data_IF_566264728401
#
_entry.id   IF_566264728401
#
_cell.length_a   1.000
_cell.length_b   1.000
_cell.length_c   1.000
_cell.angle_alpha   90.00
_cell.angle_beta   90.00
_cell.angle_gamma   90.00
#
_symmetry.space_group_name_H-M   'P 1'
#
loop_
_entity.id
_entity.type
_entity.pdbx_description
1 polymer ?
#
# COMPACT_ATOMS: atom_id res chain seq x y z
N UNK A 1 -4.05 -14.56 -19.90
CA UNK A 1 -3.07 -14.49 -18.65
C UNK A 1 -3.28 -13.06 -17.81
N UNK A 2 -3.85 -13.10 -16.89
CA UNK A 2 -4.21 -11.55 -16.04
C UNK A 2 -3.04 -10.81 -15.94
N UNK A 3 -2.81 -9.57 -16.42
CA UNK A 3 -1.90 -8.53 -16.67
C UNK A 3 -1.32 -8.33 -15.09
N UNK A 4 -2.63 -8.45 -13.78
CA UNK A 4 -1.84 -8.09 -12.59
C UNK A 4 -1.27 -9.52 -11.96
N UNK A 5 -1.26 -10.36 -12.56
CA UNK A 5 -0.90 -11.46 -12.26
C UNK A 5 0.05 -11.70 -13.09
N UNK A 6 0.64 -11.55 -13.92
CA UNK A 6 2.12 -11.21 -14.62
C UNK A 6 2.63 -10.20 -14.47
N UNK A 7 2.41 -8.53 -13.81
CA UNK A 7 3.31 -8.14 -13.39
C UNK A 7 3.90 -8.28 -12.12
N UNK A 8 2.61 -8.67 -10.93
CA UNK A 8 3.68 -9.55 -9.65
C UNK A 8 4.29 -10.84 -9.40
N UNK A 9 4.50 -11.52 -10.74
CA UNK A 9 5.03 -12.62 -11.31
C UNK A 9 6.42 -11.76 -11.99
N UNK A 10 6.61 -10.87 -12.40
CA UNK A 10 7.61 -10.12 -13.23
C UNK A 10 8.75 -9.32 -12.28
N UNK A 11 9.81 -9.76 -13.21
CA UNK A 11 11.71 -9.51 -12.31
C UNK A 11 11.38 -8.11 -11.34
N UNK A 12 11.01 -6.97 -12.12
CA UNK A 12 10.64 -5.73 -11.39
C UNK A 12 10.01 -5.89 -9.90
N UNK A 13 8.77 -6.44 -9.99
CA UNK A 13 7.97 -6.96 -8.15
C UNK A 13 9.53 -7.31 -7.73
N UNK A 14 9.56 -8.92 -8.27
CA UNK A 14 10.49 -9.77 -6.97
C UNK A 14 11.52 -9.15 -6.85
N UNK A 15 12.61 -7.98 -7.20
CA UNK A 15 13.37 -7.74 -7.13
C UNK A 15 12.82 -6.22 -5.83
N UNK A 16 11.85 -5.27 -6.12
CA UNK A 16 11.23 -4.96 -5.11
C UNK A 16 10.95 -5.92 -4.08
N UNK A 17 10.22 -6.90 -3.87
CA UNK A 17 9.77 -7.39 -2.71
C UNK A 17 11.24 -8.32 -2.20
N UNK A 18 12.23 -8.56 -3.19
CA UNK A 18 13.12 -8.82 -2.76
C UNK A 18 13.65 -8.23 -1.81
N UNK A 19 14.20 -6.45 -1.92
CA UNK A 19 14.53 -5.51 -1.30
C UNK A 19 13.73 -5.14 0.34
N UNK A 20 12.64 -5.44 -0.35
CA UNK A 20 11.80 -5.25 1.16
C UNK A 20 12.11 -6.58 1.99
N UNK A 21 12.18 -7.71 2.14
CA UNK A 21 12.31 -9.06 2.84
C UNK A 21 13.60 -8.52 3.12
N UNK A 22 14.37 -8.25 2.40
CA UNK A 22 15.92 -8.11 2.80
C UNK A 22 16.08 -7.48 4.24
N UNK A 23 15.53 -6.68 4.20
CA UNK A 23 15.00 -5.07 5.14
C UNK A 23 14.55 -5.66 6.47
N UNK A 24 13.24 -6.60 6.01
CA UNK A 24 12.00 -6.78 7.36
C UNK A 24 12.27 -8.70 7.10
N UNK A 25 12.15 -9.24 8.35
CA UNK A 25 11.78 -10.50 8.58
C UNK A 25 10.21 -10.85 8.19
N UNK A 26 9.52 -10.82 7.57
CA UNK A 26 8.41 -10.86 6.80
C UNK A 26 7.90 -12.54 5.87
N UNK A 27 6.96 -12.99 6.50
CA UNK A 27 6.46 -14.28 5.92
C UNK A 27 5.89 -13.96 4.31
N UNK A 28 6.28 -14.72 3.55
CA UNK A 28 4.98 -14.57 2.40
C UNK A 28 4.60 -15.36 1.82
N UNK A 29 3.22 -15.44 1.39
CA UNK A 29 2.13 -16.20 0.79
C UNK A 29 1.85 -16.08 -0.46
N UNK A 30 2.74 -16.88 -1.32
CA UNK A 30 3.08 -16.86 -2.67
C UNK A 30 1.06 -17.59 -3.62
N UNK A 31 1.09 -17.87 -2.75
CA UNK A 31 -0.72 -18.35 -3.35
C UNK A 31 -1.64 -17.28 -3.28
N UNK A 32 -1.84 -16.42 -4.44
CA UNK A 32 -2.65 -15.25 -4.43
C UNK A 32 -3.89 -15.64 -4.84
N UNK A 33 -5.00 -15.96 -3.62
CA UNK A 33 -6.32 -15.87 -3.82
C UNK A 33 -6.78 -15.13 -5.19
N UNK A 34 -8.01 -15.81 -5.94
CA UNK A 34 -8.51 -14.82 -7.45
C UNK A 34 -9.01 -13.58 -6.77
N UNK A 35 -9.79 -13.82 -5.50
CA UNK A 35 -10.34 -11.72 -4.86
C UNK A 35 -9.27 -11.18 -4.59
N UNK A 36 -8.08 -11.45 -4.14
CA UNK A 36 -7.42 -9.76 -4.18
C UNK A 36 -6.37 -10.08 -5.53
N UNK A 37 -6.37 -11.00 -6.43
CA UNK A 37 -6.00 -9.85 -7.69
C UNK A 37 -7.42 -9.18 -8.25
N UNK A 38 -8.75 -9.94 -8.07
CA UNK A 38 -9.52 -8.73 -8.52
C UNK A 38 -9.48 -7.47 -7.45
N UNK A 39 -9.46 -7.28 -6.57
CA UNK A 39 -8.86 -6.61 -5.71
C UNK A 39 -8.11 -5.27 -6.16
N UNK A 40 -6.68 -5.84 -6.50
CA UNK A 40 -6.03 -5.04 -7.51
C UNK A 40 -6.47 -4.24 -8.91
N UNK A 41 -7.26 -5.14 -9.39
CA UNK A 41 -7.77 -4.43 -10.74
C UNK A 41 -8.37 -3.43 -10.33
N UNK A 42 -9.41 -3.32 -9.22
CA UNK A 42 -10.03 -2.62 -8.94
C UNK A 42 -9.58 -1.38 -8.01
N UNK A 43 -8.70 -1.56 -7.66
CA UNK A 43 -7.56 -0.31 -6.88
C UNK A 43 -6.91 0.28 -8.32
N UNK A 44 -6.68 -0.61 -9.45
CA UNK A 44 -5.57 0.41 -10.42
C UNK A 44 -7.03 1.05 -10.85
N UNK A 45 -8.26 0.32 -11.53
CA UNK A 45 -9.36 1.03 -11.81
C UNK A 45 -9.64 2.66 -11.19
N UNK A 46 -9.69 2.33 -9.71
CA UNK A 46 -9.82 3.44 -8.88
C UNK A 46 -9.00 4.54 -8.88
N UNK A 47 -7.85 4.53 -9.62
CA UNK A 47 -7.02 5.27 -9.33
C UNK A 47 -6.35 5.55 -11.18
N UNK A 48 -6.80 5.33 -12.02
CA UNK A 48 -7.48 5.58 -13.76
C UNK A 48 -5.72 5.10 -13.57
N UNK A 49 -4.90 3.95 -13.33
CA UNK A 49 -3.83 4.03 -14.04
C UNK A 49 -3.87 2.34 -14.56
N UNK A 50 -2.70 2.43 -15.12
CA UNK A 50 -2.45 0.60 -15.67
C UNK A 50 -1.61 0.29 -15.17
N UNK A 51 -1.18 -1.32 -15.60
CA UNK A 51 0.05 -2.00 -15.04
C UNK A 51 1.17 -1.53 -15.41
N UNK A 52 1.32 -1.09 -17.23
CA UNK A 52 2.48 -0.22 -17.49
C UNK A 52 2.98 0.91 -17.01
N UNK A 53 2.12 1.60 -16.54
CA UNK A 53 2.32 2.70 -15.75
C UNK A 53 2.99 2.33 -14.27
N UNK A 54 2.44 1.13 -13.55
CA UNK A 54 3.14 0.61 -12.40
C UNK A 54 4.65 -0.07 -12.67
N UNK A 55 4.99 -0.82 -13.76
CA UNK A 55 6.46 -1.28 -14.33
C UNK A 55 6.97 -0.16 -14.93
N UNK A 56 6.91 0.36 -15.21
CA UNK A 56 7.54 1.59 -15.70
C UNK A 56 8.42 2.78 -14.71
N UNK A 57 7.07 3.29 -13.58
CA UNK A 57 7.69 3.32 -12.31
C UNK A 57 8.84 2.38 -11.46
N UNK A 58 8.22 0.86 -11.40
CA UNK A 58 9.27 0.08 -10.95
C UNK A 58 10.89 0.67 -11.42
N UNK A 59 10.82 0.77 -13.18
CA UNK A 59 12.54 0.90 -13.56
C UNK A 59 12.80 2.03 -13.30
N UNK A 60 12.39 3.10 -13.04
CA UNK A 60 12.82 4.67 -12.58
C UNK A 60 13.09 4.61 -11.69
N UNK A 61 12.48 4.29 -10.70
CA UNK A 61 11.83 5.04 -9.06
C UNK A 61 12.42 3.77 -7.57
N UNK A 62 12.96 2.52 -8.29
CA UNK A 62 13.47 1.58 -7.11
C UNK A 62 13.59 1.83 -6.03
N UNK A 63 14.74 2.53 -6.08
CA UNK A 63 15.40 3.28 -5.02
C UNK A 63 14.38 3.81 -3.68
N UNK A 64 14.04 4.72 -4.26
CA UNK A 64 12.72 5.58 -3.68
C UNK A 64 11.67 4.89 -2.98
N UNK A 65 10.97 3.85 -4.31
CA UNK A 65 9.99 2.98 -3.85
C UNK A 65 10.26 2.33 -2.56
N UNK A 66 11.68 1.63 -2.92
CA UNK A 66 11.85 1.08 -1.08
C UNK A 66 11.86 1.51 -0.40
N UNK A 67 12.54 2.45 -0.20
CA UNK A 67 12.55 3.60 1.11
C UNK A 67 11.06 4.00 1.73
N UNK A 68 10.13 4.21 0.10
CA UNK A 68 8.81 4.98 0.39
C UNK A 68 7.90 3.47 1.60
N UNK A 69 8.11 2.28 0.64
CA UNK A 69 7.61 1.10 1.72
C UNK A 69 8.13 0.81 2.56
N UNK A 70 9.34 1.25 2.85
CA UNK A 70 10.20 1.08 4.56
C UNK A 70 9.25 1.51 5.25
N UNK A 71 9.50 2.96 4.90
CA UNK A 71 8.78 4.35 5.56
C UNK A 71 7.31 4.17 6.21
N UNK A 72 6.50 3.58 5.37
CA UNK A 72 5.16 3.55 4.90
C UNK A 72 5.11 2.12 6.31
N UNK A 73 5.69 0.98 5.91
CA UNK A 73 5.79 -0.56 6.75
C UNK A 73 6.08 -0.25 8.49
N UNK A 74 6.50 1.02 9.01
CA UNK A 74 7.24 1.11 10.35
C UNK A 74 6.31 2.99 10.56
N UNK A 75 5.18 3.47 9.73
CA UNK A 75 4.79 4.70 10.26
C UNK A 75 3.32 4.46 10.88
N UNK A 76 3.17 4.55 11.89
CA UNK A 76 2.35 4.29 13.25
C UNK A 76 0.50 5.57 12.78
N UNK A 77 0.23 4.65 11.97
CA UNK A 77 -1.44 5.57 11.23
C UNK A 77 -1.94 5.51 12.54
N UNK A 78 -1.99 6.94 12.70
CA UNK A 78 -3.54 6.94 14.00
C UNK A 78 -4.75 6.49 14.21
N UNK A 79 -5.00 4.94 14.16
CA UNK A 79 -5.84 4.52 14.80
C UNK A 79 -7.09 5.51 15.49
N UNK A 80 -7.67 6.67 14.81
CA UNK A 80 -8.86 6.86 15.44
C UNK A 80 -9.69 6.33 15.85
N UNK A 81 -9.87 5.32 16.47
CA UNK A 81 -11.75 4.40 16.32
C UNK A 81 -12.28 5.40 16.36
N UNK A 82 -13.44 5.54 15.03
CA UNK A 82 -14.73 5.88 14.92
C UNK A 82 -15.92 5.62 15.93
N UNK A 83 -15.83 5.51 17.13
CA UNK A 83 -16.64 5.21 18.08
C UNK A 83 -17.58 6.58 18.43
N UNK A 84 -18.57 6.59 18.56
CA UNK A 84 -19.19 8.02 18.61
C UNK A 84 -18.46 8.29 20.50
N UNK A 85 -19.31 9.39 20.99
CA UNK A 85 -18.86 10.13 22.13
C UNK A 85 -19.57 9.04 23.31
N UNK A 86 -19.05 8.34 24.00
CA UNK A 86 -19.46 7.38 24.97
C UNK A 86 -19.86 5.70 24.38
N UNK A 87 -19.54 5.96 23.31
CA UNK A 87 -19.37 4.36 22.78
C UNK A 87 -18.32 3.88 22.87
N UNK A 88 -17.26 4.71 23.08
CA UNK A 88 -15.62 4.27 23.31
C UNK A 88 -15.03 3.09 23.99
N UNK A 89 -15.10 2.18 23.21
CA UNK A 89 -14.22 0.72 23.86
C UNK A 89 -13.59 0.87 24.66
N UNK A 90 -13.72 0.21 25.88
CA UNK A 90 -12.43 -0.13 27.20
C UNK A 90 -10.85 -0.22 26.57
N UNK A 91 -10.27 -0.22 27.02
CA UNK A 91 -8.73 -0.67 27.09
C UNK A 91 -8.86 -2.58 26.79
N UNK A 92 -9.72 -3.01 27.36
CA UNK A 92 -10.28 -4.49 27.49
C UNK A 92 -10.88 -4.86 26.54
N UNK A 93 -11.75 -4.05 25.71
CA UNK A 93 -12.13 -4.64 24.44
C UNK A 93 -11.47 -3.79 23.56
N UNK A 94 -10.70 -3.52 23.44
CA UNK A 94 -9.94 -3.45 22.19
C UNK A 94 -9.08 -4.59 21.47
N UNK A 95 -9.87 -4.74 20.24
CA UNK A 95 -9.40 -6.13 20.08
C UNK A 95 -7.52 -6.21 19.96
N UNK A 96 -7.21 -7.32 20.08
CA UNK A 96 -5.54 -7.87 20.63
C UNK A 96 -5.24 -8.66 19.71
N UNK A 97 -4.24 -8.82 18.65
CA UNK A 97 -3.32 -9.54 18.37
C UNK A 97 -3.56 -10.92 18.60
N UNK A 98 -4.42 -11.78 17.91
CA UNK A 98 -4.16 -13.24 18.05
C UNK A 98 -2.80 -13.78 17.61
N UNK A 99 -2.72 -13.65 16.31
CA UNK A 99 -2.22 -13.87 15.62
C UNK A 99 -1.63 -13.26 14.21
N UNK A 100 -0.11 -13.59 13.90
CA UNK A 100 0.30 -12.61 12.61
C UNK A 100 0.28 -13.35 11.69
N UNK A 101 -0.90 -13.08 10.50
CA UNK A 101 -0.46 -14.05 9.38
C UNK A 101 0.39 -13.56 8.46
N UNK A 102 0.94 -13.95 7.16
CA UNK A 102 1.75 -13.81 6.13
C UNK A 102 1.50 -13.22 5.18
N UNK A 103 2.22 -11.72 4.83
CA UNK A 103 1.51 -11.09 4.24
C UNK A 103 1.51 -11.89 2.35
N UNK A 104 0.32 -11.92 2.02
CA UNK A 104 0.35 -12.08 0.54
C UNK A 104 1.38 -11.47 -0.64
N UNK A 105 1.75 -11.85 -1.23
CA UNK A 105 3.22 -11.69 -2.53
C UNK A 105 2.52 -10.28 -3.07
N UNK A 106 1.19 -10.12 -3.68
CA UNK A 106 0.76 -8.65 -3.81
C UNK A 106 0.44 -7.36 -3.33
N UNK A 107 0.83 -7.77 -1.70
CA UNK A 107 0.48 -6.51 -0.87
C UNK A 107 1.05 -4.84 -1.61
N UNK A 108 2.25 -5.20 -2.54
CA UNK A 108 3.09 -4.22 -3.06
C UNK A 108 2.22 -3.20 -3.58
N UNK A 109 1.18 -3.93 -4.25
CA UNK A 109 0.65 -3.23 -5.97
C UNK A 109 -0.03 -2.17 -4.82
N UNK A 110 -1.06 -1.81 -4.13
CA UNK A 110 -1.62 -0.60 -3.16
C UNK A 110 -0.50 0.56 -2.63
N UNK A 111 0.80 -0.02 -2.58
CA UNK A 111 1.90 1.08 -2.49
C UNK A 111 1.96 1.81 -3.53
N UNK A 112 2.88 0.68 -4.22
CA UNK A 112 2.89 1.48 -5.53
C UNK A 112 1.89 2.13 -6.40
N UNK A 113 0.68 1.68 -6.36
CA UNK A 113 -0.78 3.37 -6.84
C UNK A 113 -0.59 3.91 -5.84
N UNK A 114 -0.63 4.08 -4.39
CA UNK A 114 -0.36 5.18 -3.54
C UNK A 114 0.87 6.03 -3.83
N UNK A 115 1.95 5.52 -4.46
CA UNK A 115 2.95 6.40 -4.62
C UNK A 115 3.00 6.87 -6.08
N UNK A 116 2.87 6.06 -7.36
CA UNK A 116 2.27 6.89 -8.38
C UNK A 116 1.81 8.17 -8.77
N UNK A 117 0.47 7.79 -7.82
CA UNK A 117 -0.41 8.93 -7.46
C UNK A 117 0.53 10.37 -6.81
N UNK A 118 0.97 9.80 -5.61
CA UNK A 118 1.89 10.69 -4.97
C UNK A 118 2.62 11.68 -6.06
N UNK A 119 3.70 11.11 -6.34
CA UNK A 119 4.68 11.59 -7.51
C UNK A 119 3.96 12.26 -9.04
N UNK A 120 3.18 11.34 -9.47
CA UNK A 120 2.76 11.95 -10.77
C UNK A 120 1.28 12.95 -10.68
N UNK A 121 0.25 12.22 -9.74
CA UNK A 121 -0.98 12.78 -9.81
C UNK A 121 -1.39 13.17 -7.77
N UNK A 122 -0.88 14.22 -7.34
CA UNK A 122 -0.79 14.28 -5.87
C UNK A 122 -2.50 15.37 -5.79
N UNK A 123 -2.88 15.61 -6.59
CA UNK A 123 -4.06 16.00 -6.07
C UNK A 123 -5.40 14.55 -6.27
N UNK A 124 -5.11 13.89 -7.31
CA UNK A 124 -6.26 12.83 -7.45
C UNK A 124 -6.21 11.93 -6.57
N UNK A 125 -4.99 11.75 -5.25
CA UNK A 125 -5.12 10.92 -4.80
C UNK A 125 -5.99 10.93 -3.39
N UNK A 126 -6.43 11.74 -2.57
CA UNK A 126 -7.52 11.80 -2.20
C UNK A 126 -8.42 11.47 -2.44
N UNK A 127 -9.01 11.47 -3.62
CA UNK A 127 -10.25 10.90 -4.83
C UNK A 127 -9.58 9.42 -4.79
N UNK A 128 -8.83 9.03 -5.23
CA UNK A 128 -8.68 7.50 -5.01
C UNK A 128 -8.66 7.03 -3.83
N UNK A 129 -8.31 7.32 -2.42
CA UNK A 129 -8.52 7.15 -1.45
C UNK A 129 -9.77 6.62 -0.76
N UNK A 130 -10.75 7.92 -1.40
CA UNK A 130 -12.14 7.58 -0.97
C UNK A 130 -13.34 6.56 -1.93
N UNK A 131 -12.56 6.33 -2.93
CA UNK A 131 -12.80 5.34 -3.82
C UNK A 131 -13.11 3.83 -3.32
N UNK A 132 -11.72 3.59 -2.88
CA UNK A 132 -11.06 2.83 -2.05
C UNK A 132 -11.71 2.45 -0.91
N UNK A 133 -12.67 3.36 -0.12
CA UNK A 133 -13.38 2.97 1.06
C UNK A 133 -12.68 3.12 2.20
N UNK A 134 -11.55 3.96 2.10
CA UNK A 134 -10.24 4.28 3.58
C UNK A 134 -10.86 5.41 4.27
N UNK A 135 -10.98 5.20 5.76
CA UNK A 135 -11.69 5.95 6.53
C UNK A 135 -10.39 6.94 6.82
N UNK A 136 -11.08 8.00 6.86
CA UNK A 136 -10.64 9.28 7.08
C UNK A 136 -9.47 9.65 6.05
N UNK A 137 -9.85 9.53 4.75
CA UNK A 137 -9.11 9.61 3.34
C UNK A 137 -8.30 10.88 3.56
N UNK A 138 -8.60 12.04 4.00
CA UNK A 138 -7.94 13.24 3.97
C UNK A 138 -6.79 13.37 5.30
N UNK A 139 -6.81 12.81 6.43
CA UNK A 139 -5.54 12.79 7.25
C UNK A 139 -4.86 11.94 6.82
N UNK A 140 -5.27 10.47 6.05
CA UNK A 140 -4.49 9.44 5.51
C UNK A 140 -3.55 10.06 4.32
N UNK A 141 -4.04 10.88 3.44
CA UNK A 141 -3.53 11.37 2.22
C UNK A 141 -2.08 12.59 3.08
N UNK A 142 -2.25 13.27 4.00
CA UNK A 142 -1.56 14.08 4.94
C UNK A 142 -0.56 13.83 5.23
N UNK A 143 -1.02 12.34 5.51
CA UNK A 143 0.08 11.34 6.48
C UNK A 143 1.06 10.62 5.52
N UNK A 144 0.45 10.14 4.20
CA UNK A 144 1.04 9.53 3.50
C UNK A 144 2.09 10.99 2.43
N UNK A 145 1.59 12.17 2.43
CA UNK A 145 2.40 12.68 1.49
C UNK A 145 3.69 13.25 2.42
N UNK A 146 3.41 13.21 4.00
CA UNK A 146 4.56 13.40 5.05
C UNK A 146 5.70 12.34 4.35
N UNK A 147 5.13 11.28 4.71
CA UNK A 147 6.52 9.89 4.31
C UNK A 147 7.01 10.24 3.18
N UNK A 148 5.98 10.53 2.44
CA UNK A 148 6.61 10.64 0.73
C UNK A 148 7.94 11.98 0.70
N UNK A 149 7.43 13.00 1.63
CA UNK A 149 8.35 14.10 1.49
C UNK A 149 9.32 14.05 2.10
N UNK A 150 9.41 12.97 3.05
CA UNK A 150 10.28 12.60 3.75
C UNK A 150 11.49 11.52 2.91
N UNK A 151 11.19 10.44 2.31
CA UNK A 151 11.76 10.15 1.31
C UNK A 151 12.58 11.06 -0.12
N UNK A 152 11.75 12.05 -0.15
CA UNK A 152 12.71 12.83 -1.03
C UNK A 152 13.63 13.62 -1.01
N UNK A 153 13.82 14.01 0.50
CA UNK A 153 14.56 14.84 1.12
C UNK A 153 15.84 13.78 1.82
N UNK A 154 15.73 12.91 1.86
CA UNK A 154 17.03 11.87 1.94
C UNK A 154 17.92 11.53 0.55
#
# INVERSE_FOLDING_TARGET
>A
MDEINRFINGKSYELLLRNILQKRNIEIESNIPFVLLDYDKEQLKAAQIEVEDLETLLISNMTEIVSFVERKMSYDFEDEDEYPKGEELSDDEKPKLITELPYYKNFLVAFLIEYYLLKEHPTTLCGYLKRIHIANATKYERELKAIWQDVIKT
#
